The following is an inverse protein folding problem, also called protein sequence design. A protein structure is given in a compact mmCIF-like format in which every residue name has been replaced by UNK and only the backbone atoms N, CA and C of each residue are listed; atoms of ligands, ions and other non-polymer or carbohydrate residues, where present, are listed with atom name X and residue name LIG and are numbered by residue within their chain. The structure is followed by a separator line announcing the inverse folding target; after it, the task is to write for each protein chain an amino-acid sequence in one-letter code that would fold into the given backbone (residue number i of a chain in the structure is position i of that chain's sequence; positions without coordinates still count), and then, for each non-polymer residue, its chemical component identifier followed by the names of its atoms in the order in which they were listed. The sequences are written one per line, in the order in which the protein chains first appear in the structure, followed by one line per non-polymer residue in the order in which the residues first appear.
data_IF_344181669921
#
_entry.id   IF_344181669921
#
_cell.length_a   1.000
_cell.length_b   1.000
_cell.length_c   1.000
_cell.angle_alpha   90.00
_cell.angle_beta   90.00
_cell.angle_gamma   90.00
#
_symmetry.space_group_name_H-M   'P 1'
#
loop_
_entity.id
_entity.type
_entity.pdbx_description
1 polymer ?
#
# COMPACT_ATOMS: atom_id res chain seq x y z
N UNK A 1 5.21 -9.26 -28.02
CA UNK A 1 3.71 -9.28 -27.17
C UNK A 1 3.23 -8.12 -27.10
N UNK A 2 2.16 -8.16 -28.30
CA UNK A 2 1.49 -6.57 -28.93
C UNK A 2 0.68 -5.89 -28.20
N UNK A 3 1.80 -4.89 -28.10
CA UNK A 3 0.87 -3.01 -27.29
C UNK A 3 0.14 -2.75 -27.87
N UNK A 4 -0.78 -3.40 -28.57
CA UNK A 4 -2.41 -2.82 -29.17
C UNK A 4 -3.17 -2.24 -28.12
N UNK A 5 -4.03 -1.25 -28.53
CA UNK A 5 -5.16 -0.68 -27.52
C UNK A 5 -5.73 -2.20 -26.74
N UNK A 6 -6.43 -2.11 -26.01
CA UNK A 6 -7.11 -2.90 -25.21
C UNK A 6 -8.42 -2.74 -26.15
N UNK A 7 -9.40 -3.80 -26.41
CA UNK A 7 -10.38 -3.84 -27.11
C UNK A 7 -11.75 -3.74 -26.10
N UNK A 8 -13.35 -2.61 -26.71
CA UNK A 8 -14.33 -2.58 -25.52
C UNK A 8 -14.57 -3.21 -24.95
N UNK A 9 -14.52 -4.71 -25.15
CA UNK A 9 -14.95 -5.36 -24.88
C UNK A 9 -13.75 -6.61 -23.36
N UNK A 10 -12.60 -6.39 -23.47
CA UNK A 10 -11.85 -6.43 -22.42
C UNK A 10 -11.85 -5.36 -21.89
N UNK A 11 -11.76 -3.58 -21.61
CA UNK A 11 -12.05 -2.37 -20.98
C UNK A 11 -13.69 -3.00 -20.01
N UNK A 12 -14.57 -3.16 -20.78
CA UNK A 12 -15.83 -4.30 -20.05
C UNK A 12 -15.57 -5.11 -19.19
N UNK A 13 -14.93 -5.60 -19.24
CA UNK A 13 -14.63 -7.07 -18.16
C UNK A 13 -13.73 -6.24 -17.24
N UNK A 14 -13.20 -5.49 -17.78
CA UNK A 14 -11.90 -5.07 -16.13
C UNK A 14 -12.06 -4.24 -15.96
N UNK A 15 -13.27 -3.05 -16.36
CA UNK A 15 -14.33 -2.52 -15.25
C UNK A 15 -15.48 -3.16 -14.22
N UNK A 16 -15.61 -3.83 -15.10
CA UNK A 16 -16.60 -4.92 -14.40
C UNK A 16 -15.59 -5.84 -13.11
N UNK A 17 -14.37 -6.33 -13.40
CA UNK A 17 -13.13 -6.83 -12.42
C UNK A 17 -13.14 -5.84 -11.38
N UNK A 18 -12.95 -4.44 -11.40
CA UNK A 18 -12.40 -3.53 -10.76
C UNK A 18 -13.84 -3.00 -9.73
N UNK A 19 -15.14 -2.73 -10.29
CA UNK A 19 -16.24 -2.90 -9.49
C UNK A 19 -16.81 -3.71 -8.75
N UNK A 20 -16.35 -5.16 -9.18
CA UNK A 20 -16.81 -6.39 -8.31
C UNK A 20 -15.17 -6.39 -7.53
N UNK A 21 -14.43 -5.78 -7.14
CA UNK A 21 -13.50 -6.00 -6.34
C UNK A 21 -12.66 -7.27 -6.18
N UNK A 22 -12.80 -7.90 -7.91
CA UNK A 22 -11.83 -8.65 -7.96
C UNK A 22 -10.86 -8.76 -7.77
N UNK A 23 -10.11 -7.71 -8.54
CA UNK A 23 -8.77 -7.19 -8.54
C UNK A 23 -8.35 -7.04 -6.84
N UNK A 24 -7.22 -7.94 -6.16
CA UNK A 24 -7.20 -7.72 -4.76
C UNK A 24 -6.16 -7.70 -4.71
N UNK A 25 -5.17 -7.88 -5.61
CA UNK A 25 -3.08 -7.60 -5.52
C UNK A 25 -2.98 -5.45 -5.88
N UNK A 26 -1.58 -5.30 -5.30
CA UNK A 26 -1.34 -4.02 -6.24
C UNK A 26 -0.87 -5.07 -7.46
N UNK A 27 -0.44 -5.92 -7.79
CA UNK A 27 -0.09 -6.25 -9.54
C UNK A 27 -1.05 -6.29 -10.19
N UNK A 28 -1.97 -7.00 -9.88
CA UNK A 28 -3.24 -6.49 -11.04
C UNK A 28 -3.88 -5.37 -10.97
N UNK A 29 -4.35 -4.47 -9.83
CA UNK A 29 -4.74 -3.15 -9.50
C UNK A 29 -3.87 -2.53 -10.84
N UNK A 30 -2.32 -2.59 -10.50
CA UNK A 30 -1.47 -1.68 -11.43
C UNK A 30 -1.69 -1.79 -12.82
N UNK A 31 -1.76 -3.25 -13.27
CA UNK A 31 -2.17 -3.57 -14.66
C UNK A 31 -3.09 -3.32 -15.25
N UNK A 32 -4.70 -3.53 -14.32
CA UNK A 32 -5.61 -3.08 -15.06
C UNK A 32 -5.28 -1.31 -15.27
N UNK A 33 -4.72 -0.71 -14.31
CA UNK A 33 -4.35 0.99 -14.83
C UNK A 33 -3.69 1.47 -15.53
N UNK A 34 -2.64 0.56 -16.07
CA UNK A 34 -1.70 0.45 -17.30
C UNK A 34 -2.38 -0.01 -18.39
N UNK A 35 -3.24 -0.81 -18.52
CA UNK A 35 -3.95 -0.92 -19.45
C UNK A 35 -5.61 0.15 -19.87
N UNK A 36 -5.40 0.14 -18.79
CA UNK A 36 -6.84 1.43 -19.23
C UNK A 36 -6.62 2.54 -19.53
N UNK A 37 -5.01 2.72 -18.97
CA UNK A 37 -4.58 4.08 -19.53
C UNK A 37 -4.17 4.17 -20.52
N UNK A 38 -4.55 3.62 -21.55
CA UNK A 38 -4.58 3.54 -22.92
C UNK A 38 -5.78 4.21 -23.45
N UNK A 39 -6.60 3.85 -22.95
CA UNK A 39 -7.53 4.11 -23.55
C UNK A 39 -8.23 5.82 -23.08
N UNK A 40 -8.42 6.86 -23.77
CA UNK A 40 -9.01 8.23 -23.45
C UNK A 40 -10.40 7.80 -22.91
N UNK A 41 -11.21 7.68 -21.38
CA UNK A 41 -12.47 7.13 -21.29
C UNK A 41 -12.41 7.27 -19.86
N UNK A 42 -13.38 8.62 -19.81
CA UNK A 42 -13.91 9.26 -18.32
C UNK A 42 -14.73 8.42 -17.49
N UNK A 43 -15.24 6.87 -17.96
CA UNK A 43 -16.08 5.96 -17.21
C UNK A 43 -15.15 4.81 -16.57
N UNK A 44 -13.71 4.88 -16.88
CA UNK A 44 -12.67 4.12 -16.24
C UNK A 44 -12.22 4.65 -14.79
N UNK A 45 -12.17 6.11 -14.58
CA UNK A 45 -11.69 6.81 -13.52
C UNK A 45 -12.26 6.48 -11.59
N UNK A 46 -13.84 6.31 -12.08
CA UNK A 46 -14.43 6.42 -10.70
C UNK A 46 -14.07 4.62 -10.74
N UNK A 47 -14.36 3.97 -11.27
CA UNK A 47 -13.83 2.35 -10.84
C UNK A 47 -12.60 2.12 -10.46
N UNK A 48 -11.71 3.12 -11.46
CA UNK A 48 -10.27 2.35 -10.60
C UNK A 48 -10.46 2.83 -9.53
N UNK A 49 -10.18 4.53 -9.30
CA UNK A 49 -10.36 5.00 -8.07
C UNK A 49 -11.01 3.83 -6.37
N UNK A 50 -11.92 3.64 -6.92
CA UNK A 50 -13.28 2.69 -5.51
C UNK A 50 -12.21 1.87 -5.36
N UNK A 51 -11.84 0.84 -6.78
CA UNK A 51 -11.17 -0.54 -6.39
C UNK A 51 -10.05 0.05 -5.53
N UNK A 52 -8.75 0.94 -5.98
CA UNK A 52 -7.62 1.01 -5.20
C UNK A 52 -8.21 1.85 -3.34
N UNK A 53 -9.25 2.68 -3.34
CA UNK A 53 -9.86 2.86 -2.15
C UNK A 53 -10.68 1.53 -1.62
N UNK A 54 -10.80 0.57 -2.26
CA UNK A 54 -11.29 -0.93 -1.17
C UNK A 54 -10.33 -1.48 -0.96
N UNK A 55 -9.27 -1.63 -1.81
CA UNK A 55 -7.45 -2.51 -1.74
C UNK A 55 -6.86 -2.03 -0.72
N UNK A 56 -7.12 -0.35 -0.04
CA UNK A 56 -6.17 0.20 1.07
C UNK A 56 -7.41 -0.29 2.06
N UNK A 57 -8.84 0.23 2.27
CA UNK A 57 -9.30 0.36 3.31
C UNK A 57 -9.53 -1.41 3.60
N UNK A 58 -10.20 -2.33 2.73
CA UNK A 58 -10.44 -3.89 3.33
C UNK A 58 -9.23 -4.68 3.07
N UNK A 59 -7.59 -4.70 4.22
CA UNK A 59 -7.10 -5.26 4.48
C UNK A 59 -6.00 -5.68 3.52
N UNK A 60 -6.06 -5.15 1.73
CA UNK A 60 -5.52 -5.73 0.65
C UNK A 60 -3.61 -5.33 1.04
N UNK A 61 -4.18 -4.17 1.11
CA UNK A 61 -2.51 -3.44 1.60
C UNK A 61 -1.50 -3.86 2.28
N UNK A 62 -2.33 -4.33 3.52
CA UNK A 62 -1.85 -4.73 5.19
C UNK A 62 -1.62 -6.22 5.18
N UNK A 63 -2.46 -7.26 3.95
CA UNK A 63 -1.86 -8.70 3.67
C UNK A 63 -0.83 -8.75 3.01
N UNK A 64 -1.16 -7.96 1.94
CA UNK A 64 0.51 -8.16 0.72
C UNK A 64 1.44 -7.51 1.59
N UNK A 65 1.74 -6.42 2.47
CA UNK A 65 2.77 -6.11 3.35
C UNK A 65 3.38 -7.18 4.21
N UNK A 66 2.33 -7.99 5.00
CA UNK A 66 2.70 -8.89 5.95
C UNK A 66 3.05 -10.49 5.01
N UNK A 67 2.76 -10.06 4.02
CA UNK A 67 3.45 -11.21 2.88
C UNK A 67 4.76 -11.30 2.48
N UNK A 68 5.20 -9.58 2.95
CA UNK A 68 6.46 -9.71 2.48
C UNK A 68 7.39 -9.10 3.87
N UNK A 69 6.87 -9.45 4.59
CA UNK A 69 7.31 -9.24 6.01
C UNK A 69 7.31 -10.53 7.21
N UNK A 70 7.67 -11.40 6.68
CA UNK A 70 6.95 -13.14 7.26
C UNK A 70 7.76 -13.01 8.87
N UNK A 71 8.82 -12.86 8.51
CA UNK A 71 9.80 -12.90 9.81
C UNK A 71 9.48 -12.06 10.74
N UNK A 72 8.87 -10.79 10.52
CA UNK A 72 8.25 -9.69 11.54
C UNK A 72 6.96 -9.03 10.75
N UNK A 73 5.98 -9.19 11.04
CA UNK A 73 4.52 -8.80 10.59
C UNK A 73 4.04 -7.68 10.26
N UNK A 74 3.99 -7.03 9.25
CA UNK A 74 3.87 -5.15 9.44
C UNK A 74 2.57 -4.91 10.10
N UNK A 75 3.30 -4.35 10.94
CA UNK A 75 1.91 -3.50 12.16
C UNK A 75 1.14 -2.49 11.22
N UNK A 76 -0.45 -2.95 11.88
CA UNK A 76 -1.61 -2.90 11.47
C UNK A 76 -1.64 -1.02 11.88
N UNK A 77 -1.06 -0.44 12.91
CA UNK A 77 -1.40 0.79 13.05
C UNK A 77 0.20 1.53 12.56
N UNK A 78 0.51 1.18 12.25
CA UNK A 78 1.49 2.01 11.35
C UNK A 78 0.58 2.13 9.78
N UNK A 79 0.02 1.46 9.05
CA UNK A 79 -0.95 1.23 8.09
C UNK A 79 -1.79 2.16 8.68
N UNK A 80 -2.78 2.45 9.66
CA UNK A 80 -3.90 3.17 9.73
C UNK A 80 -3.72 4.53 10.01
N UNK A 81 -2.91 4.72 10.28
CA UNK A 81 -1.80 5.89 10.83
C UNK A 81 -1.71 6.95 9.92
N UNK A 82 -0.94 6.28 8.60
CA UNK A 82 -0.69 6.85 6.98
C UNK A 82 -1.63 6.86 6.83
N UNK A 83 -2.88 6.55 6.96
CA UNK A 83 -4.47 6.59 6.40
C UNK A 83 -4.60 7.82 6.78
N UNK A 84 -4.73 7.77 8.40
CA UNK A 84 -5.34 8.97 8.94
C UNK A 84 -4.57 10.15 8.50
N UNK A 85 -2.93 10.39 8.60
CA UNK A 85 -2.28 11.46 7.62
C UNK A 85 -2.74 11.70 6.17
N UNK A 86 -2.93 10.69 5.16
CA UNK A 86 -3.68 11.05 3.93
C UNK A 86 -4.50 11.94 4.27
N UNK A 87 -5.82 11.26 4.81
CA UNK A 87 -7.25 11.98 4.47
C UNK A 87 -7.04 13.56 5.60
N UNK A 88 -6.02 13.86 6.27
CA UNK A 88 -6.00 15.04 6.84
C UNK A 88 -4.98 16.13 6.62
N UNK A 89 -4.60 15.71 5.58
CA UNK A 89 -3.05 16.67 4.51
C UNK A 89 -4.45 16.90 3.44
N UNK A 90 -4.16 18.43 3.92
CA UNK A 90 -5.02 19.40 2.70
C UNK A 90 -4.01 19.65 1.29
N UNK A 91 -2.93 18.78 1.12
CA UNK A 91 -2.46 18.05 -0.09
C UNK A 91 -1.98 17.10 -0.55
N UNK A 92 -3.40 16.17 -0.90
CA UNK A 92 -3.40 14.71 -0.49
C UNK A 92 -4.19 15.03 -1.87
N UNK A 93 -4.86 15.92 -2.71
CA UNK A 93 -5.14 16.32 -3.71
C UNK A 93 -3.96 15.98 -5.32
N UNK A 94 -2.53 15.73 -4.50
CA UNK A 94 -1.34 15.73 -4.87
C UNK A 94 -1.60 14.07 -5.92
N UNK A 95 -2.15 13.22 -5.79
CA UNK A 95 -2.49 12.12 -6.64
C UNK A 95 -3.69 11.55 -6.06
N UNK A 96 -4.37 11.19 -7.02
CA UNK A 96 -5.62 10.06 -6.98
C UNK A 96 -5.78 8.71 -6.51
N UNK A 97 -4.09 8.03 -6.53
CA UNK A 97 -3.96 6.62 -6.21
C UNK A 97 -4.15 6.53 -4.26
N UNK A 98 -5.43 6.40 -4.09
CA UNK A 98 -4.61 6.07 -2.46
C UNK A 98 -3.44 5.22 -1.54
N UNK A 99 -3.51 4.29 -2.47
CA UNK A 99 -2.59 3.35 -2.05
C UNK A 99 -1.51 3.65 -1.56
N UNK A 100 -0.45 4.44 -3.13
CA UNK A 100 0.40 5.06 -3.17
C UNK A 100 0.84 6.24 -2.28
N UNK A 101 -0.95 7.37 -1.87
CA UNK A 101 0.22 8.22 -1.06
C UNK A 101 0.23 7.40 0.34
N UNK A 102 -0.70 6.33 0.60
CA UNK A 102 -0.53 5.99 1.95
C UNK A 102 1.02 4.77 2.27
N UNK A 103 1.74 4.29 0.75
CA UNK A 103 2.81 3.65 0.73
C UNK A 103 3.90 4.77 1.18
N UNK A 104 3.93 6.21 0.39
CA UNK A 104 4.80 7.26 0.50
C UNK A 104 4.27 7.94 1.65
N UNK A 105 3.38 8.25 2.31
CA UNK A 105 3.54 8.89 3.49
C UNK A 105 3.69 7.86 5.18
N UNK A 106 3.54 6.67 5.07
CA UNK A 106 4.72 5.48 5.48
C UNK A 106 6.08 5.74 5.97
N UNK A 107 6.82 6.16 4.31
CA UNK A 107 8.25 6.31 4.16
C UNK A 107 8.58 8.33 4.57
N UNK A 108 7.85 8.45 3.98
CA UNK A 108 8.02 10.48 4.48
C UNK A 108 8.12 10.61 5.45
N UNK A 109 7.20 10.40 6.32
CA UNK A 109 6.50 10.65 7.78
C UNK A 109 7.62 9.97 8.94
N UNK A 110 8.45 8.81 8.43
CA UNK A 110 9.03 8.02 9.23
C UNK A 110 8.82 6.99 10.07
N UNK A 111 7.42 6.78 9.70
CA UNK A 111 6.38 5.77 10.61
C UNK A 111 7.01 4.65 10.71
N UNK A 112 7.55 3.90 9.93
CA UNK A 112 8.23 2.39 10.37
C UNK A 112 9.28 2.86 11.70
N UNK A 113 9.80 3.47 12.07
CA UNK A 113 10.95 3.50 13.48
C UNK A 113 10.09 3.43 14.40
N UNK A 114 9.24 4.92 14.20
CA UNK A 114 8.09 4.68 15.56
C UNK A 114 7.66 3.86 16.05
N UNK A 115 6.77 3.12 14.88
CA UNK A 115 6.09 1.43 15.20
C UNK A 115 6.54 0.35 15.29
N UNK A 116 7.62 0.27 14.70
CA UNK A 116 8.63 -0.80 14.83
C UNK A 116 9.50 -0.78 16.49
N UNK A 117 9.34 0.72 17.20
CA UNK A 117 10.51 0.33 18.41
C UNK A 117 8.97 0.73 19.33
N UNK A 118 7.73 0.40 19.21
CA UNK A 118 6.50 0.44 19.86
C UNK A 118 6.16 -0.53 19.65
N UNK A 119 6.28 -1.54 18.67
CA UNK A 119 5.92 -2.81 18.75
C UNK A 119 6.91 -4.03 19.49
N UNK A 120 8.59 -3.74 19.14
CA UNK A 120 9.43 -4.16 19.39
C UNK A 120 9.42 -4.06 21.76
N UNK A 121 8.60 -2.55 21.77
CA UNK A 121 8.53 -3.00 23.43
C UNK A 121 7.29 -3.02 24.01
N UNK A 122 6.19 -4.05 23.07
CA UNK A 122 5.61 -4.57 24.10
C UNK A 122 5.51 -6.21 24.41
N UNK A 123 5.50 -5.93 25.58
CA UNK A 123 5.97 -7.74 26.22
C UNK A 123 5.62 -8.70 25.82
N UNK A 124 4.34 -8.65 25.09
CA UNK A 124 3.74 -9.71 23.92
C UNK A 124 4.76 -10.39 22.97
N UNK A 125 5.93 -9.29 23.06
CA UNK A 125 7.14 -9.76 21.83
C UNK A 125 8.20 -10.78 23.06
N UNK A 126 8.14 -10.61 24.08
CA UNK A 126 8.64 -11.24 24.65
C UNK A 126 8.62 -12.52 26.30
N UNK A 127 7.57 -13.02 25.57
CA UNK A 127 6.55 -13.74 25.83
C UNK A 127 6.23 -13.09 27.69
N UNK A 128 5.35 -12.16 26.95
CA UNK A 128 4.96 -11.42 28.31
C UNK A 128 5.57 -10.55 29.58
N UNK A 129 7.36 -10.52 29.27
CA UNK A 129 8.33 -10.47 29.92
C UNK A 129 8.51 -8.23 29.70
N UNK A 130 8.64 -7.79 30.48
CA UNK A 130 9.36 -6.65 30.51
C UNK A 130 10.63 -6.70 29.65
N UNK A 131 10.57 -6.13 28.46
CA UNK A 131 11.89 -6.24 27.71
C UNK A 131 13.20 -5.00 28.30
N UNK A 132 14.37 -5.10 28.24
CA UNK A 132 15.28 -4.44 28.23
C UNK A 132 15.32 -3.45 27.10
N UNK A 133 16.09 -2.44 27.41
CA UNK A 133 16.35 -1.25 25.86
C UNK A 133 17.25 -1.42 24.82
N UNK A 134 18.18 -2.45 25.14
CA UNK A 134 18.95 -2.83 23.85
C UNK A 134 17.84 -4.33 23.52
N UNK A 135 17.42 -4.97 24.37
CA UNK A 135 16.48 -5.52 23.21
C UNK A 135 15.49 -5.25 22.91
N UNK A 136 14.94 -4.52 22.94
CA UNK A 136 13.73 -3.41 22.53
C UNK A 136 14.59 -2.68 21.18
N UNK A 137 15.78 -2.46 21.05
CA UNK A 137 16.86 -1.58 19.83
C UNK A 137 16.92 -2.62 18.89
N UNK A 138 17.60 -4.02 19.27
CA UNK A 138 17.76 -4.91 18.16
C UNK A 138 16.46 -5.03 17.64
N UNK A 139 15.44 -5.86 18.18
CA UNK A 139 14.33 -6.72 17.78
C UNK A 139 13.33 -5.08 16.76
N UNK A 140 13.52 -3.63 17.37
CA UNK A 140 12.90 -2.49 16.08
C UNK A 140 14.14 -2.44 15.37
N UNK A 141 15.32 -2.47 15.17
CA UNK A 141 16.20 -2.27 13.71
C UNK A 141 15.70 -4.08 13.00
N UNK A 142 15.47 -4.91 13.38
CA UNK A 142 14.64 -6.22 12.59
C UNK A 142 13.43 -5.66 11.75
N UNK A 143 12.75 -5.08 12.54
CA UNK A 143 11.64 -4.96 12.39
C UNK A 143 11.37 -3.71 10.96
N UNK A 144 12.17 -2.71 11.34
CA UNK A 144 12.17 -1.60 10.55
C UNK A 144 13.51 -1.98 9.46
N UNK A 145 14.15 -3.04 9.41
CA UNK A 145 14.90 -3.58 8.24
C UNK A 145 13.96 -3.85 6.95
N UNK A 146 12.92 -5.24 8.06
CA UNK A 146 12.07 -6.05 6.95
C UNK A 146 11.16 -5.28 6.13
N UNK A 147 10.29 -4.57 6.88
CA UNK A 147 8.77 -3.20 6.77
C UNK A 147 9.47 -2.60 5.45
N UNK A 148 10.73 -1.52 5.55
CA UNK A 148 11.24 -0.78 4.79
C UNK A 148 11.27 -1.75 3.39
N UNK A 149 12.32 -2.84 3.41
CA UNK A 149 12.07 -3.64 2.37
C UNK A 149 10.47 -3.94 1.58
N UNK A 150 9.54 -4.36 2.48
CA UNK A 150 8.21 -4.66 2.15
C UNK A 150 7.73 -3.42 1.31
N UNK A 151 7.80 -2.31 2.08
CA UNK A 151 7.50 -0.89 1.46
C UNK A 151 8.04 -0.35 0.30
N UNK A 152 8.91 -0.69 0.32
CA UNK A 152 10.22 -0.37 -1.13
C UNK A 152 9.93 -1.02 -2.07
N UNK A 153 9.52 -2.68 -1.90
CA UNK A 153 8.86 -3.21 -3.01
C UNK A 153 7.15 -3.02 -3.60
N UNK A 154 6.51 -2.90 -2.22
CA UNK A 154 5.18 -2.19 -3.06
C UNK A 154 5.38 -0.81 -3.89
N UNK A 155 6.15 -0.18 -3.48
CA UNK A 155 6.22 1.24 -4.37
C UNK A 155 6.92 1.09 -5.22
N UNK A 156 7.99 -0.55 -5.88
CA UNK A 156 8.34 -0.09 -7.59
C UNK A 156 7.27 -0.79 -8.25
N UNK A 157 5.84 -0.68 -7.81
CA UNK A 157 4.70 -0.91 -9.43
C UNK A 157 4.22 0.42 -9.98
N UNK A 158 5.11 1.54 -9.18
CA UNK A 158 4.94 2.98 -9.54
C UNK A 158 6.38 3.32 -10.18
N UNK A 159 6.50 3.35 -11.62
CA UNK A 159 7.94 3.50 -12.30
C UNK A 159 7.64 5.19 -11.64
N UNK A 160 6.70 6.00 -12.19
CA UNK A 160 6.88 7.15 -11.61
C UNK A 160 5.46 7.44 -10.92
N UNK A 161 5.62 8.32 -9.49
CA UNK A 161 4.62 8.94 -8.99
C UNK A 161 3.19 9.02 -9.92
N UNK A 162 2.00 8.61 -9.73
CA UNK A 162 0.71 8.64 -10.25
C UNK A 162 0.31 9.91 -9.76
N UNK A 163 1.03 11.50 -9.79
CA UNK A 163 0.63 12.91 -9.27
C UNK A 163 -0.30 13.31 -10.82
N UNK A 164 -1.27 13.99 -10.39
CA UNK A 164 -1.85 14.92 -11.39
C UNK A 164 -1.27 15.95 -11.76
N UNK A 165 -0.95 15.99 -12.77
CA UNK A 165 -0.18 16.99 -13.35
C UNK A 165 -1.07 18.25 -13.41
#
# INVERSE_FOLDING_TARGET
MSNGPITENEKRQLVGALQTHRLNTIAELRRAEKSLATIDSADVSEPMTSAWTYYVNHHGLLTELRSLSRNYPFNSDCVEEAKRRVYSDPNSNRSWNLAWLVLTKIQTDQLIPYYARYQASQPAMWGNHAPTADGVAKLASAFVSEWNHAVSQMLRYWERPPVSH
#
